data_IF_683759891527
#
_entry.id   IF_683759891527
#
_cell.length_a   1.000
_cell.length_b   1.000
_cell.length_c   1.000
_cell.angle_alpha   90.00
_cell.angle_beta   90.00
_cell.angle_gamma   90.00
#
_symmetry.space_group_name_H-M   'P 1'
#
loop_
_entity.id
_entity.type
_entity.pdbx_description
1 polymer ?
#
# COMPACT_ATOMS: atom_id res chain seq x y z
N UNK A 1 46.34 11.00 -15.95
CA UNK A 1 45.96 12.16 -15.84
C UNK A 1 44.91 12.59 -17.31
N UNK A 2 43.54 12.37 -16.76
CA UNK A 2 42.71 12.73 -18.01
C UNK A 2 41.73 13.23 -17.54
N UNK A 3 40.96 14.27 -17.00
CA UNK A 3 39.85 15.05 -17.11
C UNK A 3 39.98 16.42 -17.46
N UNK A 4 40.00 16.77 -18.80
CA UNK A 4 39.99 17.96 -19.26
C UNK A 4 39.44 18.54 -20.17
N UNK A 5 38.05 17.90 -20.66
CA UNK A 5 37.38 17.95 -21.75
C UNK A 5 36.06 18.31 -21.93
N UNK A 6 35.47 18.22 -20.89
CA UNK A 6 34.11 18.48 -20.27
C UNK A 6 33.73 20.50 -20.38
N UNK A 7 34.54 21.10 -19.97
CA UNK A 7 33.89 22.41 -20.28
C UNK A 7 33.65 23.45 -21.16
N UNK A 8 33.53 22.65 -22.48
CA UNK A 8 33.67 23.14 -23.62
C UNK A 8 32.51 23.21 -24.10
N UNK A 9 31.49 22.72 -23.67
CA UNK A 9 29.95 22.45 -24.26
C UNK A 9 28.69 23.62 -23.89
N UNK A 10 29.42 24.34 -22.90
CA UNK A 10 28.22 25.62 -22.39
C UNK A 10 28.43 26.52 -22.87
N UNK A 11 29.12 27.12 -24.37
CA UNK A 11 29.03 28.29 -24.82
C UNK A 11 28.97 28.10 -26.26
N UNK A 12 27.31 28.65 -26.76
CA UNK A 12 27.69 29.52 -27.81
C UNK A 12 26.21 28.94 -28.18
N UNK A 13 24.90 29.72 -27.96
CA UNK A 13 23.98 30.49 -28.55
C UNK A 13 22.71 31.38 -28.21
N UNK A 14 23.17 32.65 -28.68
CA UNK A 14 22.40 33.35 -27.90
C UNK A 14 22.04 34.55 -28.97
N UNK A 15 20.53 34.36 -29.13
CA UNK A 15 19.35 35.48 -29.21
C UNK A 15 18.72 35.76 -31.02
N UNK A 16 17.34 35.42 -31.07
CA UNK A 16 16.39 36.43 -31.70
C UNK A 16 15.18 36.05 -31.23
N UNK A 17 14.74 37.39 -30.54
CA UNK A 17 13.15 37.87 -30.00
C UNK A 17 12.54 37.73 -31.56
N UNK A 18 10.78 37.56 -31.59
CA UNK A 18 10.10 38.55 -31.58
C UNK A 18 8.67 37.87 -31.98
N UNK A 19 7.54 38.20 -31.58
CA UNK A 19 6.22 38.00 -31.15
C UNK A 19 4.83 38.04 -31.87
N UNK A 20 4.29 37.38 -31.91
CA UNK A 20 2.91 37.45 -31.85
C UNK A 20 1.70 36.59 -31.55
N UNK A 21 0.81 37.33 -30.56
CA UNK A 21 -0.30 37.07 -29.53
C UNK A 21 -0.99 35.62 -30.40
N UNK A 22 -1.66 34.63 -29.94
CA UNK A 22 -2.90 34.20 -29.64
C UNK A 22 -3.91 33.96 -28.19
N UNK A 23 -4.45 34.81 -27.51
CA UNK A 23 -5.11 34.23 -26.44
C UNK A 23 -6.02 32.74 -27.17
N UNK A 24 -5.89 31.89 -26.48
CA UNK A 24 -6.94 30.78 -26.03
C UNK A 24 -7.36 30.95 -24.61
N UNK A 25 -8.00 31.06 -24.06
CA UNK A 25 -8.94 30.99 -22.27
C UNK A 25 -9.40 29.51 -22.28
N UNK A 26 -8.83 28.95 -21.83
CA UNK A 26 -9.70 27.88 -20.91
C UNK A 26 -9.16 27.38 -19.59
N UNK A 27 -9.84 28.15 -18.70
CA UNK A 27 -10.52 27.85 -17.70
C UNK A 27 -10.57 26.40 -17.22
N UNK A 28 -10.20 26.60 -16.08
CA UNK A 28 -10.83 26.00 -14.59
C UNK A 28 -11.67 24.46 -15.00
N UNK A 29 -10.92 23.44 -14.99
CA UNK A 29 -11.70 22.58 -13.95
C UNK A 29 -10.75 21.80 -13.10
N UNK A 30 -10.78 21.74 -12.16
CA UNK A 30 -10.39 20.59 -11.42
C UNK A 30 -11.76 19.37 -11.42
N UNK A 31 -11.10 18.48 -12.13
CA UNK A 31 -11.88 17.14 -11.84
C UNK A 31 -11.54 16.71 -9.74
N UNK A 32 -12.38 17.24 -9.41
CA UNK A 32 -12.70 16.60 -8.02
C UNK A 32 -13.76 15.62 -8.12
N UNK A 33 -13.24 14.26 -8.81
CA UNK A 33 -14.00 13.16 -8.79
C UNK A 33 -14.43 13.06 -7.83
N UNK A 34 -16.23 13.32 -7.98
CA UNK A 34 -17.36 13.09 -7.17
C UNK A 34 -17.31 11.55 -6.64
N UNK A 35 -17.28 11.57 -5.24
CA UNK A 35 -17.42 10.43 -4.70
C UNK A 35 -18.95 10.09 -4.49
N UNK A 36 -19.13 9.70 -5.50
CA UNK A 36 -20.87 8.94 -5.26
C UNK A 36 -21.02 8.19 -4.43
N UNK A 37 -21.72 8.91 -3.67
CA UNK A 37 -22.06 8.41 -2.11
C UNK A 37 -23.11 7.40 -2.74
N UNK A 38 -23.10 6.30 -2.81
CA UNK A 38 -24.10 5.34 -2.80
C UNK A 38 -24.67 5.22 -1.63
N UNK A 39 -25.22 5.34 -0.69
CA UNK A 39 -26.11 5.05 0.51
C UNK A 39 -26.93 3.79 0.53
N UNK A 40 -26.65 2.79 0.03
CA UNK A 40 -27.41 1.55 -0.11
C UNK A 40 -27.70 1.11 1.12
N UNK A 41 -28.46 1.63 2.23
CA UNK A 41 -29.17 1.03 3.34
C UNK A 41 -30.27 0.20 2.99
N UNK A 42 -30.33 -1.06 2.80
CA UNK A 42 -31.29 -1.99 3.43
C UNK A 42 -30.50 -3.35 2.96
N UNK A 43 -30.98 -4.86 3.28
CA UNK A 43 -31.77 -4.85 5.02
C UNK A 43 -31.71 -6.48 5.28
N UNK A 44 -31.49 -6.56 6.52
CA UNK A 44 -31.64 -7.91 7.12
C UNK A 44 -32.26 -8.74 6.78
N UNK A 45 -31.75 -9.71 6.08
CA UNK A 45 -32.14 -11.04 5.51
C UNK A 45 -31.39 -12.33 6.21
N UNK A 46 -31.82 -12.64 7.18
CA UNK A 46 -31.69 -14.40 7.84
C UNK A 46 -32.97 -15.15 7.85
N UNK A 47 -32.23 -16.10 6.63
CA UNK A 47 -32.67 -17.65 6.78
C UNK A 47 -31.66 -18.32 6.37
N UNK A 48 -31.85 -19.30 6.84
CA UNK A 48 -30.27 -20.71 7.01
C UNK A 48 -30.68 -21.41 6.11
N UNK A 49 -29.43 -22.00 5.70
CA UNK A 49 -28.84 -23.79 5.64
C UNK A 49 -29.25 -23.89 3.91
N UNK A 50 -28.57 -24.86 3.23
CA UNK A 50 -27.49 -26.02 4.14
C UNK A 50 -26.09 -26.04 3.73
N UNK A 51 -25.35 -26.71 4.69
CA UNK A 51 -24.10 -26.92 4.78
C UNK A 51 -23.43 -28.05 3.86
N UNK A 52 -23.04 -27.10 2.37
CA UNK A 52 -22.08 -27.87 2.07
C UNK A 52 -20.63 -28.23 2.78
N UNK A 53 -20.86 -29.47 2.93
CA UNK A 53 -19.66 -30.16 3.99
C UNK A 53 -18.72 -30.48 2.01
N UNK A 54 -17.75 -29.25 2.05
CA UNK A 54 -16.66 -29.32 1.23
C UNK A 54 -15.50 -30.23 2.12
N UNK A 55 -15.67 -31.47 2.25
CA UNK A 55 -14.80 -32.73 1.94
C UNK A 55 -13.09 -31.55 1.96
N UNK A 56 -12.52 -31.46 2.64
CA UNK A 56 -11.19 -30.94 2.36
C UNK A 56 -10.60 -31.97 1.56
N UNK A 57 -10.58 -31.47 0.48
CA UNK A 57 -9.49 -32.05 -0.56
C UNK A 57 -7.77 -32.00 0.07
N UNK A 58 -7.62 -33.64 -0.05
CA UNK A 58 -5.94 -33.10 0.27
C UNK A 58 -5.06 -31.50 0.02
N UNK A 59 -4.88 -31.15 1.12
CA UNK A 59 -4.20 -29.70 0.66
C UNK A 59 -3.15 -30.19 -0.31
N UNK A 60 -3.36 -29.80 -1.97
CA UNK A 60 -1.76 -29.81 -2.43
C UNK A 60 -1.14 -28.62 -2.05
N UNK A 61 0.29 -29.41 -1.96
CA UNK A 61 0.99 -28.18 -1.44
C UNK A 61 1.22 -26.75 -2.34
N UNK A 62 0.34 -26.00 -1.87
CA UNK A 62 0.50 -24.78 -2.42
C UNK A 62 2.10 -24.46 -3.47
N UNK A 63 1.74 -24.10 -4.43
CA UNK A 63 3.00 -23.15 -4.77
C UNK A 63 3.51 -22.46 -3.66
N UNK A 64 4.72 -22.14 -3.20
CA UNK A 64 4.82 -21.08 -2.52
C UNK A 64 4.74 -19.52 -3.28
N UNK A 65 4.79 -19.80 -4.75
CA UNK A 65 4.33 -18.37 -5.50
C UNK A 65 2.99 -18.36 -5.44
N UNK A 66 2.33 -18.90 -5.28
CA UNK A 66 0.62 -18.57 -5.27
C UNK A 66 0.38 -18.10 -3.78
N UNK A 67 -0.43 -17.03 -4.30
CA UNK A 67 -0.90 -16.16 -3.09
C UNK A 67 -1.79 -17.36 -1.92
N UNK A 68 -1.67 -17.09 -0.36
CA UNK A 68 -2.40 -17.75 0.34
C UNK A 68 -3.82 -17.18 0.47
N UNK A 69 -4.22 -16.90 0.08
CA UNK A 69 -5.79 -16.22 -0.26
C UNK A 69 -6.09 -15.47 -1.51
N UNK A 70 -7.58 -15.42 -1.57
CA UNK A 70 -8.00 -14.52 -2.98
C UNK A 70 -8.22 -13.25 -2.74
N UNK A 71 -8.50 -12.70 -3.83
CA UNK A 71 -8.68 -11.18 -3.66
C UNK A 71 -10.30 -10.61 -2.81
N UNK A 72 -10.99 -11.71 -3.19
CA UNK A 72 -12.26 -11.14 -2.64
C UNK A 72 -12.44 -11.44 -0.91
N UNK A 73 -11.39 -12.35 -0.79
CA UNK A 73 -11.56 -12.51 0.72
C UNK A 73 -10.75 -10.87 1.48
N UNK A 74 -9.88 -10.26 0.91
CA UNK A 74 -9.74 -8.58 1.70
C UNK A 74 -10.44 -7.64 1.51
N UNK A 75 -10.63 -6.93 2.45
CA UNK A 75 -11.60 -5.65 2.10
C UNK A 75 -10.59 -4.52 2.37
N UNK A 76 -10.06 -3.80 1.78
CA UNK A 76 -9.69 -2.39 1.74
C UNK A 76 -10.42 -1.30 2.98
N UNK A 77 -9.77 -0.54 4.13
CA UNK A 77 -9.64 -0.54 5.20
C UNK A 77 -8.90 1.13 5.13
N UNK A 78 -9.32 2.74 5.09
CA UNK A 78 -7.79 3.02 5.70
C UNK A 78 -7.52 3.12 6.99
N UNK A 79 -6.14 3.64 7.36
CA UNK A 79 -5.67 3.48 8.60
C UNK A 79 -4.81 4.96 8.93
N UNK A 80 -5.23 4.95 10.14
CA UNK A 80 -4.77 6.53 10.54
C UNK A 80 -3.00 6.50 10.86
N UNK A 81 -2.03 6.41 10.32
CA UNK A 81 -0.62 6.77 11.04
C UNK A 81 -0.25 7.76 10.74
N UNK A 82 0.81 8.49 11.50
CA UNK A 82 1.74 9.84 11.40
C UNK A 82 2.90 8.86 9.64
N UNK A 83 3.12 9.83 8.78
CA UNK A 83 3.76 9.54 8.19
C UNK A 83 5.40 8.43 8.65
N UNK A 84 5.85 9.27 9.54
CA UNK A 84 7.14 8.44 10.14
C UNK A 84 6.60 6.85 10.38
N UNK A 85 5.48 6.84 10.73
CA UNK A 85 5.68 5.39 11.16
C UNK A 85 5.28 4.30 10.13
N UNK A 86 3.85 4.73 9.35
CA UNK A 86 3.84 4.39 7.91
C UNK A 86 5.70 4.30 6.97
N UNK A 87 6.41 5.08 7.15
CA UNK A 87 7.72 4.44 6.10
C UNK A 87 8.49 3.50 6.86
N UNK A 88 8.13 4.09 8.25
CA UNK A 88 8.54 2.64 8.97
C UNK A 88 8.31 0.97 8.67
N UNK A 89 7.17 1.16 8.60
CA UNK A 89 6.14 -0.10 8.40
C UNK A 89 6.40 -0.50 7.14
N UNK A 90 6.16 0.43 6.15
CA UNK A 90 6.54 0.11 4.64
C UNK A 90 8.24 -0.50 4.41
N UNK A 91 9.34 -0.09 5.19
CA UNK A 91 10.59 -0.33 5.10
C UNK A 91 10.24 -1.68 5.82
N UNK A 92 10.04 -1.98 6.62
CA UNK A 92 9.95 -2.97 7.69
C UNK A 92 9.65 -4.43 6.41
N UNK A 93 8.42 -4.50 5.88
CA UNK A 93 7.79 -5.10 5.17
C UNK A 93 8.86 -5.39 4.12
N UNK A 94 9.23 -4.34 3.57
CA UNK A 94 10.02 -4.57 2.02
C UNK A 94 12.01 -5.05 2.14
N UNK A 95 12.28 -4.76 3.93
CA UNK A 95 13.71 -5.00 3.93
C UNK A 95 13.64 -6.26 4.78
N UNK A 96 12.79 -6.38 6.30
CA UNK A 96 13.03 -7.66 6.46
C UNK A 96 12.18 -8.65 6.16
N UNK A 97 10.38 -8.56 6.06
CA UNK A 97 9.60 -9.45 5.59
C UNK A 97 9.79 -9.61 4.44
N UNK A 98 10.09 -9.05 3.19
CA UNK A 98 10.58 -9.78 1.54
C UNK A 98 11.72 -10.44 1.77
N UNK A 99 12.60 -10.38 3.01
CA UNK A 99 14.03 -10.69 2.58
C UNK A 99 13.71 -12.53 3.47
N UNK A 100 13.00 -12.33 4.06
CA UNK A 100 12.81 -13.48 4.80
C UNK A 100 11.94 -14.71 4.18
N UNK A 101 11.21 -13.75 3.56
CA UNK A 101 10.06 -14.43 2.20
C UNK A 101 10.82 -15.31 1.31
N UNK A 102 11.87 -14.36 0.67
CA UNK A 102 12.54 -14.49 0.01
C UNK A 102 13.39 -16.00 -0.27
N UNK A 103 14.01 -15.99 1.40
CA UNK A 103 14.56 -17.26 1.70
C UNK A 103 14.22 -18.62 1.83
N UNK A 104 12.90 -18.42 2.04
CA UNK A 104 11.79 -19.63 1.75
C UNK A 104 11.37 -20.11 0.22
N UNK A 105 11.81 -19.57 -0.57
CA UNK A 105 11.58 -19.19 -1.92
C UNK A 105 9.85 -18.50 -2.60
N UNK A 106 9.54 -17.88 -1.00
CA UNK A 106 8.67 -16.96 -1.89
C UNK A 106 8.93 -15.70 -2.36
N UNK A 107 8.23 -15.38 -4.13
CA UNK A 107 8.39 -14.20 -4.10
C UNK A 107 7.44 -13.04 -4.12
N UNK A 108 7.24 -11.99 -4.47
CA UNK A 108 6.06 -11.26 -4.82
C UNK A 108 5.34 -11.33 -4.33
N UNK A 109 5.09 -11.63 -2.96
CA UNK A 109 4.63 -11.42 -1.94
C UNK A 109 3.20 -10.35 -2.16
N UNK A 110 1.59 -10.91 -2.53
CA UNK A 110 0.93 -9.31 -2.70
C UNK A 110 0.79 -8.30 -1.64
N UNK A 111 0.80 -7.38 -1.31
CA UNK A 111 0.19 -6.71 -0.47
C UNK A 111 -0.49 -6.90 0.40
N UNK A 112 -2.03 -7.69 0.09
CA UNK A 112 -2.78 -8.04 0.86
C UNK A 112 -2.35 -8.84 1.82
N UNK A 113 -1.77 -9.85 1.85
CA UNK A 113 -0.80 -10.67 2.42
C UNK A 113 -0.27 -10.22 3.58
N UNK A 114 0.57 -9.68 3.42
CA UNK A 114 1.76 -9.06 4.30
C UNK A 114 0.76 -8.22 5.53
N UNK A 115 0.16 -7.30 4.37
CA UNK A 115 -1.03 -6.27 5.38
C UNK A 115 -1.74 -6.98 6.40
N UNK A 116 -2.60 -8.40 6.03
CA UNK A 116 -3.29 -9.64 6.65
C UNK A 116 -2.26 -10.01 7.72
N UNK A 117 -0.86 -10.91 7.00
CA UNK A 117 -0.15 -11.09 8.40
C UNK A 117 0.18 -10.09 9.41
N UNK A 118 0.40 -8.94 9.11
CA UNK A 118 1.03 -8.02 10.04
C UNK A 118 0.13 -7.78 10.68
N UNK A 119 -1.24 -7.56 10.63
CA UNK A 119 -2.38 -7.20 11.30
C UNK A 119 -2.32 -8.03 12.37
N UNK A 120 -2.43 -9.42 11.76
CA UNK A 120 -2.57 -10.67 12.72
C UNK A 120 -1.25 -10.36 14.24
N UNK A 121 -0.48 -10.36 13.76
CA UNK A 121 0.47 -10.07 14.45
C UNK A 121 0.35 -9.16 15.72
N UNK A 122 0.29 -8.03 15.44
CA UNK A 122 -0.38 -6.75 15.77
C UNK A 122 -1.53 -7.36 16.74
N UNK A 123 -2.19 -8.14 16.26
CA UNK A 123 -3.26 -8.12 17.20
C UNK A 123 -3.05 -9.48 18.25
N UNK A 124 -1.88 -10.32 17.97
CA UNK A 124 -1.24 -11.23 19.26
C UNK A 124 -0.83 -10.67 20.18
N UNK A 125 0.34 -9.33 19.42
CA UNK A 125 0.72 -8.29 20.19
C UNK A 125 0.14 -7.14 20.83
N UNK A 126 -1.52 -7.31 20.91
CA UNK A 126 -1.75 -5.91 21.21
C UNK A 126 -1.44 -5.71 22.70
N UNK A 127 -0.94 -6.27 23.99
CA UNK A 127 0.00 -5.81 25.06
C UNK A 127 0.76 -4.61 24.76
N UNK A 128 1.25 -4.83 23.76
CA UNK A 128 2.58 -4.14 22.87
C UNK A 128 2.43 -2.72 22.43
N UNK A 129 1.47 -3.04 21.85
CA UNK A 129 0.67 -1.85 21.00
C UNK A 129 -0.36 -1.10 22.06
N UNK A 130 -0.83 -1.50 23.69
CA UNK A 130 -1.41 -0.57 24.38
C UNK A 130 0.15 0.13 25.19
N UNK A 131 1.06 -1.11 25.30
CA UNK A 131 2.03 0.02 26.50
C UNK A 131 2.41 1.36 25.11
N UNK A 132 2.51 1.13 24.02
CA UNK A 132 3.58 2.07 23.14
C UNK A 132 2.48 3.22 23.41
N UNK A 133 1.02 3.11 23.25
CA UNK A 133 -0.08 3.97 23.14
C UNK A 133 -0.08 4.91 24.80
N UNK A 134 0.17 4.45 25.57
CA UNK A 134 0.91 4.68 27.20
C UNK A 134 1.41 5.27 27.41
N UNK A 135 2.95 4.60 26.46
CA UNK A 135 4.37 5.80 26.63
C UNK A 135 4.19 7.07 25.91
N UNK A 136 3.42 7.33 24.71
CA UNK A 136 3.25 8.39 24.19
C UNK A 136 1.71 9.68 24.68
N UNK A 137 1.34 8.70 25.74
CA UNK A 137 1.04 9.75 26.67
C UNK A 137 1.34 9.73 27.54
N UNK A 138 2.58 9.56 28.10
CA UNK A 138 3.43 10.00 29.08
C UNK A 138 2.99 9.44 30.59
N UNK A 139 2.18 8.54 30.21
CA UNK A 139 2.10 7.20 31.47
C UNK A 139 2.78 6.24 31.67
N UNK A 140 3.78 6.47 32.66
CA UNK A 140 4.43 5.19 33.04
C UNK A 140 3.49 4.31 33.83
N UNK A 141 4.12 3.30 33.85
CA UNK A 141 2.74 2.13 34.63
C UNK A 141 4.12 1.24 35.75
#
# INVERSE_FOLDING_TARGET
MAFDDLDQAEQEDAGATDVESSSDDTDTTLTNETIERDGSADAVDRDPTPETTTEPEPTALQDPSDPAFGFDEARQRPLYARQEAWDAFEDALAIQVETALRRNDVRDAPKRELHDAALRVLADHADEVAEQVLSERGIDR
#
